data_IF_552679571753
#
_entry.id   IF_552679571753
#
_cell.length_a   1.000
_cell.length_b   1.000
_cell.length_c   1.000
_cell.angle_alpha   90.00
_cell.angle_beta   90.00
_cell.angle_gamma   90.00
#
_symmetry.space_group_name_H-M   'P 1'
#
loop_
_entity.id
_entity.type
_entity.pdbx_description
1 polymer ?
#
# COMPACT_ATOMS: atom_id res chain seq x y z
N UNK A 1 -46.06 40.77 -63.70
CA UNK A 1 -45.63 39.49 -63.22
C UNK A 1 -45.12 39.10 -62.61
N UNK A 2 -45.53 38.92 -60.72
CA UNK A 2 -44.68 38.93 -59.78
C UNK A 2 -44.63 37.76 -59.55
N UNK A 3 -43.10 36.91 -59.33
CA UNK A 3 -42.82 35.89 -58.66
C UNK A 3 -42.34 35.67 -57.27
N UNK A 4 -43.45 34.74 -57.01
CA UNK A 4 -43.58 34.83 -55.08
C UNK A 4 -42.48 33.56 -55.21
N UNK A 5 -41.05 33.73 -54.22
CA UNK A 5 -40.28 32.61 -54.00
C UNK A 5 -40.52 32.63 -52.57
N UNK A 6 -41.13 30.98 -52.53
CA UNK A 6 -41.01 30.07 -51.01
C UNK A 6 -39.76 29.65 -50.89
N UNK A 7 -39.94 30.55 -49.73
CA UNK A 7 -38.11 29.73 -48.88
C UNK A 7 -38.98 28.09 -47.56
N UNK A 8 -38.26 27.52 -47.91
CA UNK A 8 -38.65 26.16 -47.37
C UNK A 8 -37.57 26.06 -46.25
N UNK A 9 -37.98 26.20 -45.16
CA UNK A 9 -37.54 26.24 -43.47
C UNK A 9 -37.22 24.82 -43.48
N UNK A 10 -36.19 23.78 -43.40
CA UNK A 10 -35.72 22.66 -42.63
C UNK A 10 -35.43 22.64 -41.57
N UNK A 11 -36.44 22.36 -40.56
CA UNK A 11 -35.95 22.30 -39.84
C UNK A 11 -35.09 20.85 -38.94
N UNK A 12 -33.82 20.82 -38.57
CA UNK A 12 -33.57 19.90 -38.19
C UNK A 12 -33.17 19.35 -37.06
N UNK A 13 -33.81 18.22 -36.88
CA UNK A 13 -34.12 17.39 -35.42
C UNK A 13 -32.97 16.75 -34.98
N UNK A 14 -32.21 17.79 -34.30
CA UNK A 14 -30.94 16.77 -33.73
C UNK A 14 -31.25 15.77 -32.56
N UNK A 15 -30.73 14.69 -33.12
CA UNK A 15 -31.26 13.62 -32.04
C UNK A 15 -29.93 13.22 -31.08
N UNK A 16 -29.99 14.05 -29.94
CA UNK A 16 -28.80 13.74 -28.98
C UNK A 16 -28.93 12.83 -28.77
N UNK A 17 -28.13 11.82 -28.86
CA UNK A 17 -27.77 10.35 -28.67
C UNK A 17 -27.13 10.62 -27.25
N UNK A 18 -28.12 10.24 -26.39
CA UNK A 18 -27.17 10.19 -24.68
C UNK A 18 -27.02 8.82 -24.85
N UNK A 19 -25.85 9.36 -24.73
CA UNK A 19 -24.63 7.93 -24.12
C UNK A 19 -24.51 7.80 -22.70
N UNK A 20 -25.49 6.69 -22.16
CA UNK A 20 -25.57 6.04 -21.05
C UNK A 20 -24.15 5.69 -20.57
N UNK A 21 -23.70 6.45 -19.75
CA UNK A 21 -22.51 5.80 -19.45
C UNK A 21 -22.50 4.09 -18.06
N UNK A 22 -21.72 3.68 -18.62
CA UNK A 22 -21.93 2.14 -18.25
C UNK A 22 -22.19 2.18 -16.91
N UNK A 23 -23.36 2.03 -15.92
CA UNK A 23 -23.72 1.76 -14.67
C UNK A 23 -21.74 1.62 -13.78
N UNK A 24 -21.53 2.21 -13.13
CA UNK A 24 -20.35 1.93 -12.27
C UNK A 24 -20.49 1.79 -10.74
N UNK A 25 -21.64 1.55 -10.78
CA UNK A 25 -22.03 0.24 -9.19
C UNK A 25 -21.15 -0.72 -9.02
N UNK A 26 -20.36 -0.55 -7.90
CA UNK A 26 -19.57 -1.78 -7.11
C UNK A 26 -20.38 -2.95 -6.89
N UNK A 27 -19.86 -4.35 -7.46
CA UNK A 27 -20.55 -5.75 -6.94
C UNK A 27 -20.22 -5.81 -6.11
N UNK A 28 -20.13 -5.11 -4.85
CA UNK A 28 -19.92 -4.91 -3.63
C UNK A 28 -20.08 -4.03 -3.00
N UNK A 29 -20.39 -3.99 -1.38
CA UNK A 29 -20.59 -2.71 -0.51
C UNK A 29 -19.46 -1.62 -0.63
N UNK A 30 -19.80 -0.39 -0.25
CA UNK A 30 -18.64 0.35 -0.31
C UNK A 30 -17.87 0.54 0.76
N UNK A 31 -16.70 0.24 0.60
CA UNK A 31 -15.60 -0.09 1.87
C UNK A 31 -15.61 0.98 2.89
N UNK A 32 -15.59 0.36 4.31
CA UNK A 32 -15.45 0.98 5.23
C UNK A 32 -14.34 1.79 4.91
N UNK A 33 -14.05 3.15 5.56
CA UNK A 33 -12.88 3.56 5.82
C UNK A 33 -12.74 4.33 7.00
N UNK A 34 -11.41 5.22 7.84
CA UNK A 34 -11.40 5.38 9.00
C UNK A 34 -10.26 6.61 8.56
N UNK A 35 -11.23 7.90 9.40
CA UNK A 35 -10.13 9.08 8.83
C UNK A 35 -9.02 8.92 9.90
N UNK A 36 -7.97 9.04 9.65
CA UNK A 36 -6.75 9.29 10.75
C UNK A 36 -6.43 10.47 11.13
N UNK A 37 -6.00 11.14 12.00
CA UNK A 37 -6.06 12.42 11.90
C UNK A 37 -4.59 12.95 11.66
N UNK A 38 -4.33 13.83 11.17
CA UNK A 38 -2.81 14.22 11.15
C UNK A 38 -1.69 14.17 12.54
N UNK A 39 -0.81 13.66 12.75
CA UNK A 39 0.53 13.33 13.34
C UNK A 39 1.55 13.64 13.26
N UNK A 40 2.41 13.22 13.90
CA UNK A 40 3.93 13.14 13.99
C UNK A 40 4.50 11.72 14.33
N UNK A 41 5.46 10.49 13.58
CA UNK A 41 5.88 9.87 13.79
C UNK A 41 7.60 9.96 13.88
N UNK A 42 7.96 9.20 14.59
CA UNK A 42 9.56 8.84 14.11
C UNK A 42 10.01 7.71 13.34
N UNK A 43 10.55 8.61 12.69
CA UNK A 43 11.09 7.82 11.04
C UNK A 43 12.54 7.48 10.81
N UNK A 44 12.73 6.20 10.87
CA UNK A 44 13.87 6.31 10.15
C UNK A 44 14.23 5.20 8.89
N UNK A 45 14.44 5.95 8.10
CA UNK A 45 14.11 5.13 6.48
C UNK A 45 14.63 3.83 6.63
N UNK A 46 14.09 3.09 5.76
CA UNK A 46 14.74 1.23 5.54
C UNK A 46 15.47 1.13 4.89
N UNK A 47 16.77 0.98 4.94
CA UNK A 47 17.73 0.81 3.86
C UNK A 47 19.10 0.49 3.94
N UNK A 48 19.87 0.62 3.59
CA UNK A 48 21.61 0.50 3.14
C UNK A 48 21.88 1.60 3.82
N UNK A 49 22.74 1.69 4.83
CA UNK A 49 23.43 3.61 4.66
C UNK A 49 24.91 3.00 4.94
N UNK A 50 25.43 3.99 4.71
CA UNK A 50 27.01 3.73 5.07
C UNK A 50 27.38 5.44 5.57
N UNK A 51 28.27 5.28 6.52
CA UNK A 51 29.24 6.75 6.51
C UNK A 51 30.69 6.44 6.19
N UNK A 52 31.33 6.61 4.99
CA UNK A 52 32.63 6.63 4.52
C UNK A 52 33.39 5.08 4.28
N UNK A 53 32.47 4.39 3.64
CA UNK A 53 31.65 3.04 3.61
C UNK A 53 31.83 1.67 4.79
N UNK A 54 31.47 2.34 5.78
CA UNK A 54 31.00 1.39 6.82
C UNK A 54 29.42 1.59 7.21
N UNK A 55 29.06 0.52 7.09
CA UNK A 55 27.38 0.17 7.42
C UNK A 55 26.75 1.47 8.87
N UNK A 56 26.19 1.92 8.62
CA UNK A 56 25.44 2.75 9.68
C UNK A 56 24.25 2.96 10.03
N UNK A 57 23.12 3.10 10.91
CA UNK A 57 22.12 3.41 11.01
C UNK A 57 21.76 4.86 10.84
N UNK A 58 20.61 5.35 9.89
CA UNK A 58 20.49 7.09 9.87
C UNK A 58 19.76 7.66 11.20
N UNK A 59 19.98 8.66 11.81
CA UNK A 59 19.59 9.39 12.77
C UNK A 59 18.02 9.13 12.47
N UNK A 60 17.46 8.98 13.57
CA UNK A 60 15.63 9.08 13.75
C UNK A 60 15.36 10.31 13.53
N UNK A 61 14.45 10.46 12.63
CA UNK A 61 13.63 12.43 12.50
C UNK A 61 12.01 11.94 12.83
N UNK A 62 11.84 13.71 13.14
CA UNK A 62 10.39 13.80 13.51
C UNK A 62 9.59 13.48 12.28
N UNK A 63 8.46 13.19 11.53
CA UNK A 63 8.14 13.35 10.41
C UNK A 63 6.54 13.86 10.49
N UNK A 64 6.58 14.98 10.23
CA UNK A 64 4.67 14.85 10.27
C UNK A 64 4.03 14.35 8.75
N UNK A 65 2.57 13.61 9.31
CA UNK A 65 1.85 13.16 8.18
C UNK A 65 0.34 13.81 8.61
N UNK A 66 0.24 14.15 6.92
CA UNK A 66 -0.62 14.74 6.70
C UNK A 66 -2.37 14.29 7.44
N UNK A 67 -3.64 14.46 7.82
CA UNK A 67 -4.86 13.29 7.95
C UNK A 67 -5.10 12.72 6.59
N UNK A 68 -5.54 11.62 6.59
CA UNK A 68 -5.97 11.21 5.56
C UNK A 68 -7.25 10.08 5.93
N UNK A 69 -7.59 9.35 4.96
CA UNK A 69 -8.61 8.12 5.31
C UNK A 69 -8.64 7.17 4.65
N UNK A 70 -7.84 5.91 5.32
CA UNK A 70 -7.75 4.44 5.00
C UNK A 70 -9.07 3.73 5.18
N UNK A 71 -8.75 2.19 4.32
CA UNK A 71 -10.32 1.53 4.24
C UNK A 71 -10.09 0.59 6.02
N UNK A 72 -10.89 0.65 6.38
CA UNK A 72 -10.82 -0.39 8.25
C UNK A 72 -10.04 -1.46 7.66
N UNK A 73 -10.27 -2.34 6.51
CA UNK A 73 -9.79 -3.67 6.60
C UNK A 73 -9.19 -3.81 5.07
N UNK A 74 -7.86 -4.75 5.30
CA UNK A 74 -7.76 -5.01 4.38
C UNK A 74 -8.42 -5.47 3.25
N UNK A 75 -8.25 -5.41 1.82
CA UNK A 75 -8.44 -5.70 0.74
C UNK A 75 -9.00 -7.51 0.48
N UNK A 76 -10.42 -7.31 0.59
CA UNK A 76 -11.01 -8.87 0.66
C UNK A 76 -10.45 -9.86 -0.48
N UNK A 77 -10.74 -11.14 -0.66
CA UNK A 77 -10.91 -12.16 -1.97
C UNK A 77 -11.62 -11.64 -3.11
N UNK A 78 -13.11 -11.41 -1.82
CA UNK A 78 -14.34 -11.03 -3.50
C UNK A 78 -14.10 -9.58 -3.74
N UNK A 79 -13.78 -8.65 -2.97
CA UNK A 79 -13.36 -7.24 -3.34
C UNK A 79 -12.11 -7.36 -5.29
N UNK A 80 -11.02 -8.76 -4.64
CA UNK A 80 -9.94 -8.58 -5.66
C UNK A 80 -10.67 -9.45 -6.95
N UNK A 81 -11.66 -10.86 -6.48
CA UNK A 81 -11.83 -11.08 -7.48
C UNK A 81 -13.08 -10.32 -8.22
N UNK A 82 -13.64 -9.42 -7.95
CA UNK A 82 -14.63 -8.49 -8.71
C UNK A 82 -13.54 -7.69 -9.59
N UNK A 83 -12.60 -6.91 -9.45
CA UNK A 83 -11.20 -6.53 -10.08
C UNK A 83 -10.81 -7.37 -11.37
N UNK A 84 -10.62 -8.66 -10.67
CA UNK A 84 -10.45 -9.60 -12.18
C UNK A 84 -11.52 -9.97 -13.41
N UNK A 85 -12.70 -10.27 -12.45
CA UNK A 85 -13.76 -10.26 -13.32
C UNK A 85 -13.79 -8.86 -14.17
N UNK A 86 -13.72 -7.96 -14.02
CA UNK A 86 -13.67 -6.97 -14.91
C UNK A 86 -12.56 -6.16 -16.08
N UNK A 87 -11.61 -7.88 -15.36
CA UNK A 87 -10.38 -7.22 -16.53
C UNK A 87 -9.03 -6.27 -15.60
N UNK A 88 -9.45 -5.58 -14.48
CA UNK A 88 -8.68 -4.84 -13.86
C UNK A 88 -7.19 -5.33 -13.11
N UNK A 89 -7.50 -6.62 -12.84
CA UNK A 89 -6.65 -7.42 -12.15
C UNK A 89 -5.82 -8.66 -12.73
N UNK A 90 -4.66 -8.98 -12.75
CA UNK A 90 -4.58 -10.53 -13.02
C UNK A 90 -4.84 -11.26 -11.96
N UNK A 91 -5.61 -12.28 -12.55
CA UNK A 91 -6.03 -13.89 -11.68
C UNK A 91 -4.85 -14.01 -10.38
N UNK A 92 -5.05 -14.61 -9.53
CA UNK A 92 -4.20 -15.06 -8.30
C UNK A 92 -4.81 -16.51 -7.86
N UNK A 93 -4.66 -17.26 -7.32
CA UNK A 93 -4.90 -18.25 -6.92
C UNK A 93 -5.87 -19.00 -5.53
N UNK A 94 -6.13 -17.59 -4.70
CA UNK A 94 -6.65 -16.90 -3.35
C UNK A 94 -7.79 -16.36 -3.73
N UNK A 95 -8.68 -16.91 -4.05
CA UNK A 95 -10.67 -16.40 -3.95
C UNK A 95 -11.65 -16.85 -3.30
N UNK A 96 -12.39 -15.80 -3.03
CA UNK A 96 -13.47 -15.62 -2.59
C UNK A 96 -13.57 -15.48 -1.25
N UNK A 97 -14.65 -14.54 -0.62
CA UNK A 97 -14.91 -14.89 0.56
C UNK A 97 -14.46 -13.22 1.71
N UNK A 98 -14.41 -13.13 2.97
CA UNK A 98 -13.99 -12.03 3.53
C UNK A 98 -12.52 -12.57 4.53
N UNK A 99 -11.67 -12.85 3.34
CA UNK A 99 -10.90 -13.19 3.81
C UNK A 99 -9.52 -12.12 3.41
N UNK A 100 -8.59 -11.65 3.90
CA UNK A 100 -7.73 -10.73 3.34
C UNK A 100 -7.33 -11.52 1.67
N UNK A 101 -7.18 -10.64 0.70
CA UNK A 101 -6.42 -11.00 -0.43
C UNK A 101 -4.47 -11.22 -0.22
N UNK A 102 -4.24 -12.33 -0.55
CA UNK A 102 -3.21 -12.38 -0.55
C UNK A 102 -2.55 -13.12 -1.81
N UNK A 103 -1.00 -13.37 -2.41
CA UNK A 103 -0.36 -13.95 -3.33
C UNK A 103 -0.36 -12.72 -4.28
N UNK A 104 -0.62 -11.30 -3.82
CA UNK A 104 -0.25 -10.60 -4.54
C UNK A 104 0.75 -9.76 -4.37
N UNK A 105 1.24 -9.41 -5.59
CA UNK A 105 2.92 -8.33 -5.67
C UNK A 105 2.25 -7.07 -5.59
N UNK A 106 3.16 -6.06 -5.79
CA UNK A 106 3.16 -5.11 -5.53
C UNK A 106 2.58 -4.44 -6.44
N UNK A 107 2.66 -4.80 -8.00
CA UNK A 107 2.08 -4.64 -8.85
C UNK A 107 0.42 -4.59 -9.46
N UNK A 108 0.20 -5.94 -8.61
CA UNK A 108 -1.42 -6.57 -8.48
C UNK A 108 -2.18 -5.16 -7.38
N UNK A 109 -0.97 -5.05 -6.31
CA UNK A 109 -2.12 -4.13 -5.74
C UNK A 109 -2.07 -2.49 -5.68
N UNK A 110 -1.69 -2.14 -6.96
CA UNK A 110 -1.56 -1.11 -7.85
C UNK A 110 -2.23 -1.03 -8.42
N UNK A 111 -2.70 -2.31 -9.51
CA UNK A 111 -3.53 -2.45 -10.19
C UNK A 111 -4.81 -2.34 -9.52
N UNK A 112 -5.35 -3.01 -8.73
CA UNK A 112 -6.32 -2.86 -8.14
C UNK A 112 -6.77 -1.35 -7.49
N UNK A 113 -5.96 -1.25 -6.79
CA UNK A 113 -6.39 0.52 -6.84
C UNK A 113 -6.70 1.44 -7.73
N UNK A 114 -6.06 1.30 -8.98
CA UNK A 114 -6.25 2.08 -10.11
C UNK A 114 -7.53 1.53 -10.79
N UNK A 115 -8.04 0.06 -10.98
CA UNK A 115 -9.49 -0.10 -11.10
C UNK A 115 -10.66 0.45 -10.07
N UNK A 116 -10.23 0.20 -8.81
CA UNK A 116 -11.17 0.48 -7.68
C UNK A 116 -11.18 1.92 -7.84
N UNK A 117 -10.00 3.24 -7.87
CA UNK A 117 -10.21 4.34 -8.50
C UNK A 117 -11.44 4.90 -9.76
N UNK A 118 -11.12 4.23 -10.70
CA UNK A 118 -12.09 4.16 -11.71
C UNK A 118 -13.59 3.82 -11.47
N UNK A 119 -13.37 3.00 -10.64
CA UNK A 119 -14.82 2.80 -10.30
C UNK A 119 -16.22 3.48 -9.45
N UNK A 120 -15.16 4.02 -8.21
CA UNK A 120 -15.36 4.65 -7.43
C UNK A 120 -15.51 6.22 -7.85
N UNK A 121 -14.59 6.94 -9.05
CA UNK A 121 -14.30 8.52 -9.19
C UNK A 121 -13.80 9.00 -8.40
N UNK A 122 -13.14 7.92 -7.69
CA UNK A 122 -12.16 8.54 -6.45
C UNK A 122 -10.45 7.81 -6.55
N UNK A 123 -9.95 8.69 -6.46
CA UNK A 123 -8.40 8.60 -6.15
C UNK A 123 -8.31 8.03 -4.58
N UNK A 124 -7.16 6.21 -5.28
CA UNK A 124 -7.19 5.33 -4.10
C UNK A 124 -5.97 4.67 -4.37
N UNK A 125 -4.94 4.72 -3.07
CA UNK A 125 -3.57 4.02 -3.63
C UNK A 125 -3.34 3.64 -2.52
N UNK A 126 -1.92 2.61 -2.39
CA UNK A 126 -1.55 2.43 -1.36
C UNK A 126 -1.42 3.38 -0.18
N UNK A 127 -1.00 2.90 1.13
CA UNK A 127 -0.34 4.23 2.05
C UNK A 127 0.99 4.01 1.82
N UNK A 128 1.79 5.41 1.97
CA UNK A 128 3.09 5.19 2.08
C UNK A 128 3.02 4.51 3.42
N UNK A 129 4.45 4.43 3.86
CA UNK A 129 4.92 3.56 4.76
C UNK A 129 5.13 4.58 6.26
N UNK A 130 5.30 5.68 6.11
CA UNK A 130 4.12 6.75 7.11
C UNK A 130 3.30 7.01 7.10
N UNK A 131 2.54 6.56 6.25
CA UNK A 131 1.02 6.69 6.79
C UNK A 131 0.72 5.61 7.35
N UNK A 132 1.07 4.46 7.10
CA UNK A 132 0.93 3.19 7.39
C UNK A 132 1.02 2.96 8.99
N UNK A 133 2.35 3.70 9.50
CA UNK A 133 3.20 3.80 10.33
C UNK A 133 1.78 4.16 11.53
N UNK A 134 1.17 5.54 10.94
CA UNK A 134 0.70 6.18 11.39
C UNK A 134 -0.82 5.79 12.00
N UNK A 135 -1.15 5.18 10.99
CA UNK A 135 -2.40 4.15 11.14
C UNK A 135 -2.27 3.44 12.45
N UNK A 136 -0.98 2.38 12.00
CA UNK A 136 -1.27 1.59 12.90
C UNK A 136 -1.01 1.61 14.30
N UNK A 137 -1.01 3.38 14.93
CA UNK A 137 -0.94 3.27 16.43
C UNK A 137 0.00 3.16 17.14
N UNK A 138 -0.90 2.69 18.02
CA UNK A 138 -0.49 1.79 19.42
C UNK A 138 -0.02 0.06 19.08
N UNK A 139 -0.73 -0.38 17.69
CA UNK A 139 -0.06 -1.74 17.14
C UNK A 139 1.40 -1.87 16.89
N UNK A 140 1.75 -0.66 16.43
CA UNK A 140 3.22 -0.33 15.90
C UNK A 140 4.44 -0.63 16.94
N UNK A 141 4.75 -1.99 16.58
CA UNK A 141 5.97 -2.74 17.60
C UNK A 141 7.08 -2.26 16.86
N UNK A 142 7.83 -1.72 16.19
CA UNK A 142 8.86 -1.11 15.85
C UNK A 142 9.47 -0.17 17.27
N UNK A 143 10.41 -1.22 18.31
CA UNK A 143 10.74 0.21 18.86
C UNK A 143 12.46 0.31 18.30
N UNK A 144 12.23 1.86 18.78
CA UNK A 144 14.00 2.28 17.79
C UNK A 144 15.13 2.13 18.76
N UNK A 145 14.86 0.92 19.51
CA UNK A 145 15.92 0.79 19.80
C UNK A 145 16.61 -0.58 19.68
N UNK A 146 17.30 -0.36 18.09
CA UNK A 146 18.61 -1.14 17.68
C UNK A 146 19.63 -0.58 18.82
N UNK A 147 20.06 -0.76 19.94
CA UNK A 147 20.92 -0.77 20.45
C UNK A 147 22.72 -0.27 20.15
N UNK A 148 22.39 0.93 19.97
CA UNK A 148 24.26 1.05 19.57
C UNK A 148 25.06 0.29 20.12
N UNK A 149 24.87 0.16 21.51
CA UNK A 149 25.86 -0.63 22.29
C UNK A 149 26.00 -2.16 22.43
N UNK A 150 25.47 -2.67 21.61
CA UNK A 150 25.02 -4.21 20.88
C UNK A 150 25.90 -4.13 20.24
N UNK A 151 27.35 -5.13 20.63
CA UNK A 151 27.85 -6.45 19.47
C UNK A 151 27.04 -6.51 18.58
N UNK A 152 27.92 -6.51 17.10
CA UNK A 152 27.03 -6.80 15.92
C UNK A 152 26.61 -8.27 15.89
N UNK A 153 27.20 -9.18 16.73
CA UNK A 153 26.70 -10.40 16.47
C UNK A 153 25.20 -10.79 17.62
N UNK A 154 25.28 -10.04 18.68
CA UNK A 154 24.20 -9.74 19.32
C UNK A 154 22.87 -9.20 18.73
N UNK A 155 23.20 -8.38 18.07
CA UNK A 155 22.07 -7.31 17.49
C UNK A 155 21.90 -8.33 16.21
N UNK A 156 22.22 -8.87 15.93
CA UNK A 156 21.71 -9.70 14.86
C UNK A 156 20.81 -10.65 15.46
N UNK A 157 21.41 -11.64 16.89
CA UNK A 157 20.73 -12.60 17.61
C UNK A 157 19.27 -12.01 17.92
N UNK A 158 19.45 -10.71 18.63
CA UNK A 158 17.93 -10.38 18.86
C UNK A 158 16.97 -9.55 17.90
N UNK A 159 17.51 -9.36 16.54
CA UNK A 159 17.18 -9.53 15.76
C UNK A 159 16.23 -10.25 15.41
N UNK A 160 17.17 -11.44 15.25
CA UNK A 160 16.76 -12.94 15.03
C UNK A 160 15.92 -13.64 16.45
N UNK A 161 15.84 -13.39 17.02
CA UNK A 161 14.97 -13.61 18.41
C UNK A 161 14.00 -12.86 18.48
N UNK A 162 13.54 -11.80 18.04
CA UNK A 162 12.67 -10.74 17.59
C UNK A 162 11.58 -11.61 16.75
N UNK A 163 12.31 -11.29 15.49
CA UNK A 163 11.54 -12.17 14.35
C UNK A 163 11.01 -13.66 14.63
N UNK A 164 12.07 -14.08 15.55
CA UNK A 164 11.46 -15.55 15.90
C UNK A 164 10.00 -15.59 16.80
N UNK A 165 10.13 -14.97 17.63
CA UNK A 165 8.47 -14.24 18.59
C UNK A 165 7.74 -13.74 17.88
N UNK A 166 7.92 -13.07 16.78
CA UNK A 166 6.95 -12.54 16.07
C UNK A 166 6.34 -13.60 14.80
N UNK A 167 7.24 -14.14 14.36
CA UNK A 167 7.13 -15.43 13.63
C UNK A 167 5.59 -16.58 14.35
N UNK A 168 6.06 -16.44 15.87
CA UNK A 168 5.10 -17.77 16.72
C UNK A 168 3.75 -16.45 16.96
N UNK A 169 3.93 -15.34 17.09
CA UNK A 169 2.65 -14.75 17.47
C UNK A 169 1.52 -14.35 16.14
N UNK A 170 2.23 -14.21 14.86
CA UNK A 170 1.27 -14.62 13.36
C UNK A 170 0.78 -16.01 13.38
N UNK A 171 0.00 -16.00 13.54
CA UNK A 171 -1.20 -17.23 13.66
C UNK A 171 -0.48 -17.61 12.21
N UNK A 172 0.21 -19.33 11.95
CA UNK A 172 0.42 -19.32 10.69
C UNK A 172 -0.79 -19.56 9.79
N UNK A 173 -1.77 -19.07 10.38
CA UNK A 173 -2.86 -19.54 9.28
C UNK A 173 -4.10 -18.29 9.22
N UNK A 174 -4.46 -17.54 8.00
CA UNK A 174 -5.29 -16.78 7.75
C UNK A 174 -6.49 -16.93 8.42
N UNK A 175 -6.92 -15.22 9.67
CA UNK A 175 -8.30 -15.26 9.33
C UNK A 175 -8.76 -14.75 8.79
N UNK A 176 -10.64 -14.86 8.57
CA UNK A 176 -11.60 -13.43 8.24
C UNK A 176 -11.02 -12.40 8.75
N UNK A 177 -11.54 -11.13 8.01
CA UNK A 177 -10.92 -9.79 8.02
C UNK A 177 -11.88 -9.48 9.92
N UNK A 178 -11.54 -8.26 10.44
CA UNK A 178 -11.28 -8.21 12.08
C UNK A 178 -11.00 -9.14 12.56
N UNK A 179 -10.56 -10.18 12.76
CA UNK A 179 -9.99 -11.31 13.84
C UNK A 179 -9.06 -10.77 14.84
N UNK A 180 -8.32 -9.88 14.02
CA UNK A 180 -6.88 -9.49 14.98
C UNK A 180 -7.93 -8.38 16.00
N UNK A 181 -8.85 -7.82 15.93
CA UNK A 181 -9.28 -6.58 16.81
C UNK A 181 -9.05 -5.72 15.95
N UNK A 182 -9.50 -4.12 16.63
CA UNK A 182 -9.20 -2.78 16.46
C UNK A 182 -8.08 -2.47 16.86
N UNK A 183 -7.90 -1.14 16.29
CA UNK A 183 -6.83 -0.19 16.73
C UNK A 183 -7.48 0.55 17.83
N UNK A 184 -7.00 1.77 18.38
CA UNK A 184 -7.29 2.64 18.94
C UNK A 184 -7.97 3.85 18.16
N UNK A 185 -7.52 3.55 16.71
CA UNK A 185 -8.03 4.50 15.51
C UNK A 185 -9.47 3.77 14.87
N UNK A 186 -10.04 2.58 15.31
CA UNK A 186 -10.87 1.53 14.69
C UNK A 186 -10.38 1.13 13.84
N UNK A 187 -9.09 0.98 13.15
CA UNK A 187 -9.14 0.12 11.98
C UNK A 187 -8.61 -1.26 12.49
N UNK A 188 -8.79 -2.17 11.74
CA UNK A 188 -9.19 -3.67 12.41
C UNK A 188 -7.25 -3.92 11.45
N UNK A 189 -7.47 -5.22 12.44
CA UNK A 189 -6.48 -6.14 11.55
C UNK A 189 -5.07 -5.66 11.41
N UNK A 190 -4.86 -4.23 12.00
CA UNK A 190 -3.45 -3.61 12.08
C UNK A 190 -2.25 -4.42 12.62
N UNK A 191 -0.88 -4.47 11.77
CA UNK A 191 -0.32 -5.42 12.27
C UNK A 191 -0.51 -6.76 13.06
N UNK A 192 -1.60 -7.10 11.79
CA UNK A 192 -1.93 -8.82 12.14
C UNK A 192 -2.38 -9.20 10.86
N UNK A 193 -2.73 -10.29 11.16
CA UNK A 193 -3.58 -11.23 10.03
C UNK A 193 -2.45 -11.42 8.34
N UNK A 194 -2.14 -10.42 7.81
CA UNK A 194 -1.10 -10.05 6.76
C UNK A 194 0.09 -8.60 7.12
N UNK A 195 1.30 -9.10 6.90
CA UNK A 195 1.77 -8.24 5.93
C UNK A 195 0.89 -6.70 4.65
N UNK A 196 1.26 -5.44 5.09
CA UNK A 196 0.15 -4.49 3.90
C UNK A 196 1.48 -4.28 2.80
N UNK A 197 1.08 -4.32 1.71
CA UNK A 197 2.12 -3.79 0.68
C UNK A 197 2.02 -2.20 0.62
N UNK A 198 3.08 -0.86 1.25
CA UNK A 198 3.03 0.20 0.90
C UNK A 198 3.50 0.97 -0.52
N UNK A 199 3.56 1.96 -0.85
CA UNK A 199 4.23 2.81 -1.62
C UNK A 199 5.60 2.86 -1.76
N UNK A 200 6.22 2.52 -0.23
CA UNK A 200 7.63 3.20 0.21
C UNK A 200 8.94 1.64 -0.59
N UNK A 201 9.68 2.43 -0.59
CA UNK A 201 10.87 1.63 -1.32
C UNK A 201 11.80 1.33 -0.50
N UNK A 202 12.74 0.54 -0.75
CA UNK A 202 14.38 0.52 0.09
C UNK A 202 14.75 1.33 -0.51
N UNK A 203 15.76 1.88 0.81
CA UNK A 203 16.80 3.13 0.42
C UNK A 203 18.56 2.53 0.29
N UNK A 204 19.25 3.35 -0.15
CA UNK A 204 20.34 3.23 -0.21
C UNK A 204 20.95 4.37 -0.31
N UNK A 205 22.04 5.13 0.42
CA UNK A 205 22.41 6.76 1.34
C UNK A 205 23.92 6.55 1.99
N UNK A 206 24.31 7.89 1.40
CA UNK A 206 25.62 8.09 2.84
C UNK A 206 25.23 9.17 3.76
N UNK A 207 25.78 9.20 5.27
CA UNK A 207 25.42 9.46 5.74
C UNK A 207 26.68 10.43 6.49
N UNK A 208 26.25 11.60 6.94
CA UNK A 208 26.77 12.28 7.69
C UNK A 208 27.38 11.66 8.98
N UNK A 209 28.58 12.40 9.44
CA UNK A 209 29.52 11.84 10.62
C UNK A 209 28.24 11.68 12.18
N UNK A 210 27.39 12.56 12.00
CA UNK A 210 26.41 12.69 12.70
C UNK A 210 24.96 11.91 12.74
N UNK A 211 24.77 11.14 11.23
CA UNK A 211 24.06 10.10 11.26
C UNK A 211 23.30 10.91 10.48
N UNK A 212 23.02 12.38 10.03
CA UNK A 212 21.82 12.36 8.95
C UNK A 212 22.66 12.06 7.87
N UNK A 213 21.38 11.93 6.97
CA UNK A 213 21.58 11.75 5.75
C UNK A 213 21.68 12.78 4.75
N UNK A 214 22.90 12.32 4.08
CA UNK A 214 23.61 13.45 2.92
C UNK A 214 23.16 13.35 1.71
N UNK A 215 22.92 11.94 1.42
CA UNK A 215 22.56 11.46 -0.43
C UNK A 215 21.08 10.25 -0.26
N UNK A 216 21.13 9.85 -0.97
CA UNK A 216 19.73 8.74 -0.91
C UNK A 216 19.24 8.53 -2.43
N UNK A 217 19.68 7.31 -2.97
CA UNK A 217 18.55 6.31 -4.06
C UNK A 217 17.84 5.76 -3.88
N UNK A 218 16.33 5.65 -4.47
CA UNK A 218 15.48 4.73 -3.96
C UNK A 218 15.59 3.36 -5.06
N UNK A 219 15.61 1.83 -4.11
CA UNK A 219 15.89 0.94 -4.78
C UNK A 219 14.32 0.44 -4.97
N UNK A 220 13.33 0.42 -5.84
CA UNK A 220 12.22 -0.29 -5.67
C UNK A 220 11.51 -1.37 -6.50
N UNK A 221 13.19 -2.34 -6.39
CA UNK A 221 12.94 -3.41 -6.53
C UNK A 221 12.80 -4.25 -5.48
N UNK A 222 12.96 -3.91 -4.40
CA UNK A 222 12.68 -3.80 -2.54
C UNK A 222 11.92 -3.00 -2.69
N UNK A 223 10.78 -3.33 -1.73
CA UNK A 223 9.44 -2.80 -1.34
C UNK A 223 9.80 -2.76 -0.02
N UNK A 224 8.76 -2.26 0.68
CA UNK A 224 8.06 -1.76 2.16
C UNK A 224 6.67 -2.01 2.39
N UNK A 225 6.84 -3.29 3.46
CA UNK A 225 5.50 -4.03 3.41
C UNK A 225 5.73 -3.66 4.88
N UNK A 226 4.49 -2.90 5.70
CA UNK A 226 3.63 -2.43 7.15
C UNK A 226 3.31 -3.77 7.54
N UNK A 227 3.54 -4.30 8.94
CA UNK A 227 3.00 -4.74 9.50
C UNK A 227 3.42 -4.88 11.20
N UNK A 228 4.02 -5.72 12.08
CA UNK A 228 4.42 -5.50 13.90
C UNK A 228 5.51 -4.29 13.55
N UNK A 229 6.10 -4.19 12.56
CA UNK A 229 7.18 -3.51 11.85
C UNK A 229 7.39 -3.13 10.18
N UNK A 230 8.17 -2.47 9.89
CA UNK A 230 8.55 -2.55 8.32
C UNK A 230 9.24 -3.60 8.09
N UNK A 231 9.14 -3.99 6.58
CA UNK A 231 9.47 -5.02 6.14
C UNK A 231 10.16 -5.01 5.13
N UNK A 232 11.62 -5.24 4.44
CA UNK A 232 12.02 -4.91 3.44
C UNK A 232 11.53 -6.53 2.49
N UNK A 233 10.65 -6.16 1.29
CA UNK A 233 10.33 -7.10 0.48
C UNK A 233 10.83 -7.08 -1.03
N UNK A 234 11.21 -8.16 -1.13
CA UNK A 234 11.67 -8.26 -2.93
C UNK A 234 10.77 -8.33 -3.85
N UNK A 235 10.06 -7.29 -4.58
CA UNK A 235 9.11 -7.27 -5.30
C UNK A 235 9.22 -8.59 -6.26
N UNK A 236 8.09 -9.42 -6.51
CA UNK A 236 8.11 -10.27 -7.36
C UNK A 236 7.02 -10.63 -7.99
N UNK A 237 7.61 -10.86 -9.36
CA UNK A 237 7.05 -10.64 -10.69
C UNK A 237 7.03 -12.23 -11.54
N UNK A 238 5.70 -12.41 -11.71
CA UNK A 238 5.11 -13.73 -12.14
C UNK A 238 5.40 -13.76 -13.38
N UNK A 239 6.33 -12.83 -14.18
CA UNK A 239 7.17 -12.48 -15.53
C UNK A 239 8.22 -12.30 -15.67
N UNK A 240 9.21 -12.98 -15.74
CA UNK A 240 10.32 -12.90 -15.83
C UNK A 240 10.55 -11.77 -16.77
N UNK A 241 10.06 -11.58 -17.88
CA UNK A 241 10.08 -10.32 -19.00
C UNK A 241 9.91 -9.33 -18.80
N UNK A 242 9.14 -8.79 -17.25
CA UNK A 242 8.95 -7.40 -17.57
C UNK A 242 9.90 -6.55 -16.25
N UNK A 243 10.89 -7.61 -16.51
CA UNK A 243 12.11 -7.31 -15.19
C UNK A 243 11.41 -7.71 -13.86
N UNK A 244 12.40 -7.84 -12.80
CA UNK A 244 12.67 -8.01 -11.11
C UNK A 244 13.46 -8.67 -10.69
N UNK A 245 12.72 -8.37 -9.05
CA UNK A 245 14.41 -9.17 -8.61
C UNK A 245 14.17 -10.61 -8.23
N UNK A 246 12.83 -11.07 -8.08
CA UNK A 246 12.57 -12.38 -8.28
C UNK A 246 11.57 -12.61 -9.16
N UNK A 247 11.31 -13.93 -9.32
CA UNK A 247 10.20 -14.68 -10.42
C UNK A 247 9.48 -15.70 -9.64
N UNK A 248 8.21 -15.85 -9.29
CA UNK A 248 7.61 -16.59 -8.85
C UNK A 248 6.27 -15.95 -8.20
N UNK A 249 5.78 -16.67 -7.04
CA UNK A 249 4.47 -16.38 -6.46
C UNK A 249 4.74 -15.61 -5.84
N UNK A 250 3.86 -14.50 -5.26
CA UNK A 250 4.16 -13.79 -3.93
C UNK A 250 3.31 -14.42 -2.85
N UNK A 251 4.30 -14.17 -1.44
CA UNK A 251 3.92 -14.89 -0.41
C UNK A 251 2.72 -14.65 -0.14
N UNK A 252 2.22 -16.11 1.18
CA UNK A 252 0.30 -16.34 1.05
C UNK A 252 0.49 -15.37 2.32
N UNK A 253 0.90 -14.42 3.01
CA UNK A 253 0.74 -13.68 4.36
C UNK A 253 1.56 -11.99 3.91
N UNK A 254 1.19 -11.85 2.54
CA UNK A 254 1.16 -10.46 1.77
C UNK A 254 0.16 -10.33 0.98
N UNK A 255 -0.73 -8.85 1.69
CA UNK A 255 -1.54 -8.51 1.05
C UNK A 255 -1.71 -6.84 1.07
N UNK A 256 -2.92 -5.91 1.03
CA UNK A 256 -2.85 -4.54 1.62
C UNK A 256 -3.89 -4.06 1.50
N UNK A 257 -4.29 -2.89 2.09
CA UNK A 257 -5.51 -1.93 1.79
C UNK A 257 -4.84 -0.28 1.06
N UNK A 258 -6.03 0.30 1.17
CA UNK A 258 -6.03 1.39 0.24
C UNK A 258 -6.18 2.61 1.25
N UNK A 259 -5.52 3.74 0.81
CA UNK A 259 -5.76 5.30 1.71
C UNK A 259 -7.19 5.94 -0.17
N UNK A 260 -7.69 7.07 0.77
CA UNK A 260 -7.75 7.39 -0.24
C UNK A 260 -7.28 8.80 -0.28
N UNK A 261 -7.28 9.54 -1.66
CA UNK A 261 -6.82 11.20 -2.06
C UNK A 261 -5.17 10.77 -2.71
N UNK A 262 -5.46 11.93 -3.12
CA UNK A 262 -3.50 11.71 -3.87
C UNK A 262 -2.79 12.38 -2.49
N UNK A 263 -1.45 12.00 -2.70
CA UNK A 263 -0.54 12.44 -1.76
C UNK A 263 -0.41 13.75 -1.50
N UNK A 264 -0.77 14.16 -0.19
CA UNK A 264 -0.08 15.47 0.31
C UNK A 264 1.10 15.90 -0.24
N UNK A 265 1.51 16.79 -1.18
CA UNK A 265 2.66 17.29 -2.17
C UNK A 265 3.54 17.24 -1.20
N UNK A 266 4.94 16.30 -1.29
CA UNK A 266 5.80 15.86 -1.25
C UNK A 266 6.45 16.10 -2.75
N UNK A 267 7.51 16.52 -3.04
CA UNK A 267 8.34 16.48 -4.46
C UNK A 267 8.71 14.85 -4.20
N UNK A 268 8.65 14.50 -5.29
CA UNK A 268 9.66 12.95 -6.13
C UNK A 268 11.04 13.38 -5.72
#
# INVERSE_FOLDING_TARGET
MKALVLASVAAGLGLAAVLSLPDRTLPFAPVETVPVPAGQITWTPLGNFSHRGKARTPRPEIVAVPGFEIMKYQVSRAQYAACVEEGGCQAVSATGGAWPQTQVNWLDATAFAAWYSDRTGQVWRLPTDAEWQLAAAERWGETDADPEELDPGERMLTRYEHGLRLRGTVTARLQPAGAFGENALGLADMAGNVWEWTEGCFVNGELEADGTIAETESYCGVRIAGGLHRAAVIDFVRDASVGGCAVGLPPDHLGFRLVRGRRAGGAA
#
